data_IF_486878411466
#
_entry.id   IF_486878411466
#
_cell.length_a   1.000
_cell.length_b   1.000
_cell.length_c   1.000
_cell.angle_alpha   90.00
_cell.angle_beta   90.00
_cell.angle_gamma   90.00
#
_symmetry.space_group_name_H-M   'P 1'
#
loop_
_entity.id
_entity.type
_entity.pdbx_description
1 polymer ?
#
# COMPACT_ATOMS: atom_id res chain seq x y z
N UNK A 1 57.90 33.18 22.72
CA UNK A 1 56.55 33.44 22.45
C UNK A 1 55.63 32.32 21.21
N UNK A 2 54.86 31.49 21.63
CA UNK A 2 53.94 30.68 20.75
C UNK A 2 52.76 31.53 20.25
N UNK A 3 52.83 32.02 18.96
CA UNK A 3 51.80 32.38 18.43
C UNK A 3 51.12 31.20 17.72
N UNK A 4 50.19 30.79 18.95
CA UNK A 4 49.23 29.64 18.97
C UNK A 4 48.20 30.54 17.26
N UNK A 5 47.85 29.38 16.59
CA UNK A 5 47.47 30.65 14.82
C UNK A 5 45.95 30.58 14.95
N UNK A 6 45.85 31.73 15.17
CA UNK A 6 44.59 32.40 15.13
C UNK A 6 43.57 32.10 14.04
N UNK A 7 44.38 32.00 12.98
CA UNK A 7 44.54 30.99 11.67
C UNK A 7 43.75 29.80 11.94
N UNK A 8 44.27 28.41 12.45
CA UNK A 8 44.12 27.10 12.57
C UNK A 8 42.38 27.29 13.37
N UNK A 9 42.04 28.17 14.43
CA UNK A 9 41.03 28.45 15.12
C UNK A 9 39.77 28.94 14.02
N UNK A 10 40.06 29.88 13.37
CA UNK A 10 39.47 30.74 12.01
C UNK A 10 38.74 29.50 11.14
N UNK A 11 40.14 28.69 10.72
CA UNK A 11 39.62 27.36 9.85
C UNK A 11 39.04 26.23 10.42
N UNK A 12 39.10 26.14 11.73
CA UNK A 12 37.87 24.84 12.33
C UNK A 12 36.92 25.59 12.92
N UNK A 13 36.27 27.14 12.89
CA UNK A 13 35.48 27.71 12.85
C UNK A 13 33.81 27.75 11.48
N UNK A 14 35.31 27.78 10.42
CA UNK A 14 34.83 27.65 8.88
C UNK A 14 34.09 26.47 8.72
N UNK A 15 35.15 24.99 9.27
CA UNK A 15 34.69 23.91 9.11
C UNK A 15 33.57 23.10 9.71
N UNK A 16 33.49 23.87 10.89
CA UNK A 16 32.37 23.02 11.65
C UNK A 16 31.10 23.82 10.93
N UNK A 17 30.80 24.32 10.53
CA UNK A 17 29.64 24.57 9.74
C UNK A 17 29.52 23.44 9.07
N UNK A 18 28.69 22.55 10.33
CA UNK A 18 27.61 21.50 10.13
C UNK A 18 26.36 21.78 9.09
N UNK A 19 26.52 21.73 8.02
CA UNK A 19 25.00 21.45 7.48
C UNK A 19 24.25 20.65 8.02
N UNK A 20 23.61 21.35 9.34
CA UNK A 20 22.45 20.40 9.49
C UNK A 20 21.50 21.22 8.49
N UNK A 21 21.22 20.13 7.99
CA UNK A 21 20.46 20.28 6.95
C UNK A 21 18.49 20.43 7.82
N UNK A 22 18.57 21.98 7.90
CA UNK A 22 17.61 22.57 8.88
C UNK A 22 16.33 21.98 8.75
N UNK A 23 15.46 21.56 9.86
CA UNK A 23 14.33 21.37 9.25
C UNK A 23 13.57 22.44 9.45
N UNK A 24 12.59 22.05 8.72
CA UNK A 24 11.32 22.60 8.24
C UNK A 24 11.22 24.05 9.73
N UNK A 25 11.13 25.33 9.30
CA UNK A 25 10.90 26.53 10.55
C UNK A 25 9.57 25.44 11.30
N UNK A 26 9.73 25.74 12.69
CA UNK A 26 8.05 25.44 13.38
C UNK A 26 6.91 26.52 12.82
N UNK A 27 6.03 26.50 12.61
CA UNK A 27 5.37 27.76 12.55
C UNK A 27 4.53 27.75 11.19
N UNK A 28 5.71 27.08 10.11
CA UNK A 28 5.74 27.74 8.59
C UNK A 28 4.05 26.68 7.98
N UNK A 29 3.22 27.61 7.73
CA UNK A 29 2.63 27.71 7.16
C UNK A 29 2.79 27.03 5.71
N UNK A 30 2.75 26.13 5.41
CA UNK A 30 2.16 24.81 4.30
C UNK A 30 1.78 24.72 3.59
N UNK A 31 0.90 24.73 2.45
CA UNK A 31 0.22 24.56 1.69
C UNK A 31 0.01 23.86 0.35
N UNK A 32 -0.36 22.40 0.10
CA UNK A 32 -0.55 21.99 -1.28
C UNK A 32 -2.05 21.32 -1.53
N UNK A 33 -2.23 21.77 -3.20
CA UNK A 33 -3.37 21.53 -3.41
C UNK A 33 -2.19 20.58 -4.94
N UNK A 34 -3.69 19.76 -5.14
CA UNK A 34 -3.35 18.95 -6.12
C UNK A 34 -4.41 17.89 -7.11
N UNK A 35 -4.30 17.29 -7.92
CA UNK A 35 -5.28 16.44 -8.29
C UNK A 35 -4.98 14.73 -8.23
N UNK A 36 -5.77 13.67 -8.28
CA UNK A 36 -5.63 12.85 -8.39
C UNK A 36 -6.11 11.97 -8.98
N UNK A 37 -5.48 11.17 -9.77
CA UNK A 37 -5.62 10.39 -11.49
C UNK A 37 -5.74 9.19 -11.07
N UNK A 38 -6.51 7.96 -11.33
CA UNK A 38 -6.34 6.50 -11.79
C UNK A 38 -5.11 6.60 -12.92
N UNK A 39 -4.22 5.75 -12.64
CA UNK A 39 -3.39 5.13 -13.60
C UNK A 39 -4.07 4.87 -14.87
N UNK A 40 -5.09 3.48 -14.78
CA UNK A 40 -5.67 2.58 -15.59
C UNK A 40 -6.42 3.52 -16.51
N UNK A 41 -6.93 4.59 -15.90
CA UNK A 41 -8.36 5.10 -16.56
C UNK A 41 -8.37 6.89 -16.97
N UNK A 42 -6.92 7.16 -16.66
CA UNK A 42 -7.02 8.60 -16.44
C UNK A 42 -7.65 9.75 -15.66
N UNK A 43 -8.93 8.42 -15.25
CA UNK A 43 -10.21 9.28 -14.82
C UNK A 43 -9.94 10.11 -13.11
N UNK A 44 -10.69 10.88 -12.47
CA UNK A 44 -10.36 11.84 -10.96
C UNK A 44 -10.27 10.51 -10.49
N UNK A 45 -10.20 10.78 -9.12
CA UNK A 45 -10.30 9.26 -8.11
C UNK A 45 -11.26 10.24 -6.81
N UNK A 46 -12.41 9.97 -6.60
CA UNK A 46 -12.98 10.57 -5.45
C UNK A 46 -13.03 10.07 -4.10
N UNK A 47 -12.50 10.61 -2.70
CA UNK A 47 -13.14 9.89 -1.60
C UNK A 47 -12.00 9.19 -1.10
N UNK A 48 -11.01 9.44 -1.58
CA UNK A 48 -9.29 9.24 -1.39
C UNK A 48 -8.54 10.14 0.06
N UNK A 49 -8.30 9.20 0.64
CA UNK A 49 -7.46 9.80 1.74
C UNK A 49 -6.01 10.53 0.83
N UNK A 50 -5.76 12.02 1.27
CA UNK A 50 -4.21 12.25 0.70
C UNK A 50 -3.55 12.75 1.96
N UNK A 51 -2.68 12.37 2.53
CA UNK A 51 -1.96 12.94 3.59
C UNK A 51 -0.47 13.43 3.60
N UNK A 52 -0.30 14.28 3.98
CA UNK A 52 1.19 14.88 4.54
C UNK A 52 1.78 14.06 5.71
N UNK A 53 2.95 13.69 5.01
CA UNK A 53 3.80 13.17 6.42
C UNK A 53 5.20 13.85 6.46
N UNK A 54 6.08 14.50 7.29
CA UNK A 54 7.30 14.66 7.63
C UNK A 54 8.07 13.70 7.55
N UNK A 55 9.14 13.83 7.01
CA UNK A 55 10.61 12.49 7.03
C UNK A 55 11.72 13.53 7.55
N UNK A 56 12.65 12.70 8.51
CA UNK A 56 13.60 12.99 8.67
C UNK A 56 14.97 12.53 7.57
N UNK A 57 14.59 11.61 7.10
CA UNK A 57 15.91 11.10 6.35
C UNK A 57 15.36 11.13 4.27
N UNK A 58 14.86 11.95 4.45
CA UNK A 58 14.64 12.52 2.94
C UNK A 58 14.21 11.20 2.18
N UNK A 59 13.58 10.27 2.52
CA UNK A 59 12.85 9.55 1.67
C UNK A 59 11.73 8.61 2.38
N UNK A 60 10.77 8.85 1.74
CA UNK A 60 9.39 8.26 1.92
C UNK A 60 9.14 7.26 2.74
N UNK A 61 9.97 5.81 2.30
CA UNK A 61 9.76 4.40 2.19
C UNK A 61 10.16 4.00 3.89
N UNK A 62 10.63 4.84 4.51
CA UNK A 62 11.72 4.74 5.88
C UNK A 62 12.08 5.34 7.05
N UNK A 63 11.04 6.50 6.74
CA UNK A 63 10.91 7.52 8.48
C UNK A 63 9.73 7.57 9.18
N UNK A 64 10.37 7.85 10.57
CA UNK A 64 9.29 7.72 11.54
C UNK A 64 9.01 8.82 10.97
N UNK A 65 7.03 8.86 10.66
CA UNK A 65 6.37 10.03 10.24
C UNK A 65 6.08 11.25 11.52
N UNK A 66 6.31 12.11 11.53
CA UNK A 66 5.49 13.22 12.17
C UNK A 66 4.95 13.99 11.28
N UNK A 67 4.15 15.05 12.18
CA UNK A 67 3.08 15.74 11.61
C UNK A 67 2.51 15.66 10.26
N UNK A 68 1.22 15.02 10.52
CA UNK A 68 0.66 14.21 9.77
C UNK A 68 -0.82 14.75 9.77
N UNK A 69 -1.25 15.97 8.42
CA UNK A 69 -2.27 16.25 8.61
C UNK A 69 -3.04 15.93 6.64
N UNK A 70 -3.97 15.99 6.95
CA UNK A 70 -4.74 15.13 5.34
C UNK A 70 -6.06 15.49 5.04
N UNK A 71 -6.26 15.27 3.89
CA UNK A 71 -7.71 15.55 2.94
C UNK A 71 -8.14 14.63 1.91
N UNK A 72 -9.73 14.61 2.11
CA UNK A 72 -9.99 13.81 0.96
C UNK A 72 -10.35 14.35 0.33
N UNK A 73 -9.93 13.56 -1.30
CA UNK A 73 -10.20 14.21 -2.69
C UNK A 73 -12.19 14.43 -3.37
N UNK A 74 -12.59 15.43 -3.82
CA UNK A 74 -13.56 15.25 -3.70
C UNK A 74 -13.77 14.36 -5.46
N UNK A 75 -15.10 15.08 -6.19
CA UNK A 75 -15.30 14.60 -7.15
C UNK A 75 -14.63 14.34 -8.61
N UNK A 76 -13.67 15.41 -8.52
CA UNK A 76 -12.86 15.81 -9.56
C UNK A 76 -11.61 15.24 -9.25
N UNK A 77 -11.54 14.58 -7.95
CA UNK A 77 -10.05 14.36 -7.66
C UNK A 77 -9.41 15.36 -6.48
N UNK A 78 -10.10 16.24 -6.96
CA UNK A 78 -8.87 17.34 -6.22
C UNK A 78 -9.18 17.79 -4.79
N UNK A 79 -7.72 17.73 -4.00
CA UNK A 79 -7.48 18.26 -3.01
C UNK A 79 -6.34 19.22 -2.09
N UNK A 80 -6.67 19.90 -1.28
CA UNK A 80 -6.57 20.62 -0.64
C UNK A 80 -5.94 20.60 1.09
N UNK A 81 -4.61 20.61 1.20
CA UNK A 81 -4.33 20.53 2.41
C UNK A 81 -3.35 21.49 3.05
N UNK A 82 -3.80 22.33 3.98
CA UNK A 82 -2.99 23.06 4.46
C UNK A 82 -2.88 23.21 5.93
N UNK A 83 -1.45 22.97 6.46
CA UNK A 83 -1.13 22.82 7.40
C UNK A 83 0.02 23.07 8.32
N UNK A 84 0.14 23.90 9.59
CA UNK A 84 1.22 24.15 10.30
C UNK A 84 2.43 23.20 10.86
N UNK A 85 3.76 23.28 10.23
CA UNK A 85 4.83 22.88 10.66
C UNK A 85 4.68 22.53 12.14
N UNK A 86 5.38 21.48 13.02
CA UNK A 86 5.92 21.53 14.01
C UNK A 86 7.20 21.87 13.70
N UNK A 87 8.06 21.44 13.25
CA UNK A 87 9.18 21.80 12.68
C UNK A 87 10.51 20.72 13.46
N UNK A 88 9.74 19.59 12.84
CA UNK A 88 10.33 18.01 13.66
C UNK A 88 10.45 17.87 12.28
N UNK A 89 10.47 17.69 11.11
CA UNK A 89 10.54 17.05 9.83
C UNK A 89 11.81 17.94 9.09
N UNK A 90 12.69 17.45 8.10
CA UNK A 90 13.49 17.88 6.97
C UNK A 90 12.67 17.91 5.78
N UNK A 91 11.70 17.44 5.90
CA UNK A 91 10.94 17.43 4.45
C UNK A 91 9.40 16.69 4.40
N UNK A 92 8.31 17.43 3.87
CA UNK A 92 7.42 17.14 3.36
C UNK A 92 6.99 16.33 2.31
N UNK A 93 6.02 15.29 2.51
CA UNK A 93 5.70 14.32 1.58
C UNK A 93 4.54 14.15 0.96
N UNK A 94 3.79 14.85 -0.18
CA UNK A 94 1.79 14.58 -0.27
C UNK A 94 1.76 13.05 -1.01
N UNK A 95 0.86 12.00 0.01
CA UNK A 95 0.60 10.59 -1.02
C UNK A 95 -0.40 10.01 -0.57
N UNK A 96 -0.89 9.18 -1.16
CA UNK A 96 -2.00 8.70 -0.97
C UNK A 96 -1.82 7.44 0.29
N UNK A 97 -2.72 7.73 1.34
CA UNK A 97 -2.97 7.19 2.61
C UNK A 97 -4.24 6.83 2.76
N UNK A 98 -4.02 5.34 3.71
CA UNK A 98 -5.42 4.90 3.85
C UNK A 98 -5.81 5.49 5.40
N UNK A 99 -7.04 5.63 5.70
CA UNK A 99 -7.66 5.84 6.98
C UNK A 99 -7.08 4.65 7.65
N UNK A 100 -7.01 4.90 8.90
CA UNK A 100 -6.78 3.58 9.88
C UNK A 100 -7.62 2.88 10.05
N UNK A 101 -7.37 1.54 9.74
CA UNK A 101 -8.64 0.09 9.36
C UNK A 101 -9.35 0.34 7.86
N UNK A 102 -8.69 0.86 6.60
CA UNK A 102 -8.93 0.39 5.27
C UNK A 102 -7.70 0.34 4.98
N UNK A 103 -6.63 -0.96 5.26
CA UNK A 103 -5.33 -0.86 4.79
C UNK A 103 -4.90 -0.31 3.51
N UNK A 104 -3.91 0.39 3.79
CA UNK A 104 -3.03 0.93 2.62
C UNK A 104 -2.44 0.22 1.30
N UNK A 105 -3.22 -1.09 1.17
CA UNK A 105 -2.77 -1.77 0.15
C UNK A 105 -4.13 -1.99 -1.08
N UNK A 106 -4.88 -0.69 -1.30
CA UNK A 106 -5.55 -1.24 -1.82
C UNK A 106 -5.50 -0.18 -3.38
N UNK A 107 -4.22 0.53 -2.56
CA UNK A 107 -3.48 1.23 -4.10
C UNK A 107 -2.15 1.51 -3.82
N UNK A 108 -1.60 1.44 -5.22
CA UNK A 108 -0.03 1.37 -5.55
C UNK A 108 -0.04 3.66 -5.76
N UNK A 109 0.17 4.22 -5.15
CA UNK A 109 0.15 5.75 -4.93
C UNK A 109 1.44 6.12 -5.44
N UNK A 110 1.43 7.23 -6.14
CA UNK A 110 2.87 8.27 -5.91
C UNK A 110 2.59 9.11 -4.65
N UNK A 111 3.88 9.13 -4.21
CA UNK A 111 4.36 10.35 -3.60
C UNK A 111 5.30 11.52 -3.72
N UNK A 112 5.17 12.52 -3.78
CA UNK A 112 5.53 13.41 -4.25
C UNK A 112 6.12 14.44 -2.65
N UNK A 113 7.74 15.01 -3.19
CA UNK A 113 8.17 15.59 -2.05
C UNK A 113 7.84 16.85 -1.87
N UNK A 114 7.52 17.55 -1.08
CA UNK A 114 7.02 19.33 -1.23
C UNK A 114 7.99 20.44 -0.88
N UNK A 115 7.92 21.55 -1.71
CA UNK A 115 9.12 22.65 -1.39
C UNK A 115 8.37 23.45 -0.27
N UNK A 116 8.40 23.13 1.26
CA UNK A 116 7.84 23.68 2.21
C UNK A 116 7.68 25.12 2.26
N UNK A 117 8.65 26.05 1.03
CA UNK A 117 8.66 27.12 1.33
C UNK A 117 7.80 27.89 0.34
N UNK A 118 6.84 27.18 -0.54
CA UNK A 118 6.24 27.50 -1.42
C UNK A 118 4.55 27.38 -1.45
N UNK A 119 3.98 27.54 -2.27
CA UNK A 119 2.62 26.79 -2.61
C UNK A 119 3.22 25.86 -3.29
N UNK A 120 2.52 24.92 -3.31
CA UNK A 120 2.71 23.37 -4.19
C UNK A 120 1.06 23.11 -4.76
N UNK A 121 1.26 22.89 -6.28
CA UNK A 121 0.31 22.34 -7.26
C UNK A 121 0.97 21.33 -7.88
N UNK A 122 0.48 20.00 -7.19
CA UNK A 122 0.70 18.41 -8.10
C UNK A 122 -0.27 17.80 -8.44
N UNK A 123 0.18 16.53 -9.29
CA UNK A 123 -0.52 15.74 -9.78
C UNK A 123 -0.39 14.03 -8.83
N UNK A 124 -1.10 13.52 -8.12
CA UNK A 124 -0.42 12.35 -7.75
C UNK A 124 -1.55 11.34 -8.60
N UNK A 125 -0.60 10.19 -8.84
CA UNK A 125 -1.59 8.95 -9.59
C UNK A 125 -1.27 7.80 -8.85
N UNK A 126 -2.82 7.07 -8.66
CA UNK A 126 -2.94 5.99 -7.91
C UNK A 126 -3.14 4.22 -9.20
N UNK A 127 -2.54 3.29 -9.08
CA UNK A 127 -3.07 2.36 -9.11
C UNK A 127 -4.17 1.26 -7.92
N UNK A 128 -5.54 1.15 -8.45
CA UNK A 128 -6.16 0.52 -8.06
C UNK A 128 -5.77 -0.93 -8.32
N UNK A 129 -5.83 -1.27 -6.84
CA UNK A 129 -5.60 -2.99 -6.75
C UNK A 129 -6.86 -3.61 -7.25
N UNK A 130 -6.67 -4.90 -8.20
CA UNK A 130 -7.72 -5.03 -8.24
C UNK A 130 -8.65 -5.75 -7.78
N UNK A 131 -9.70 -6.32 -7.39
CA UNK A 131 -10.23 -7.50 -6.49
C UNK A 131 -11.06 -8.51 -7.21
N UNK A 132 -10.40 -9.69 -6.91
CA UNK A 132 -11.06 -10.88 -7.39
C UNK A 132 -12.21 -11.39 -5.93
N UNK A 133 -13.63 -11.19 -6.24
CA UNK A 133 -14.71 -12.07 -5.56
C UNK A 133 -14.74 -13.21 -5.62
N UNK A 134 -14.07 -14.34 -4.86
CA UNK A 134 -14.01 -15.84 -5.23
C UNK A 134 -15.60 -16.29 -4.44
N UNK A 135 -16.49 -16.47 -5.17
CA UNK A 135 -17.51 -17.79 -4.35
C UNK A 135 -16.97 -19.44 -4.59
N UNK A 136 -16.50 -19.04 -3.20
CA UNK A 136 -15.89 -20.65 -3.13
C UNK A 136 -17.29 -21.89 -2.30
N UNK A 137 -17.50 -22.96 -3.14
CA UNK A 137 -18.90 -24.08 -2.73
C UNK A 137 -17.79 -25.20 -2.94
N UNK A 138 -18.06 -25.73 -1.38
CA UNK A 138 -17.34 -26.53 -0.78
C UNK A 138 -18.34 -27.63 -0.53
N UNK A 139 -19.16 -28.88 -1.40
CA UNK A 139 -20.37 -29.55 -0.69
C UNK A 139 -20.26 -30.16 0.23
N UNK A 140 -18.77 -31.05 -0.04
CA UNK A 140 -18.36 -32.35 1.64
C UNK A 140 -16.34 -32.13 1.33
N UNK A 141 -15.83 -32.01 3.08
CA UNK A 141 -14.41 -31.47 3.09
C UNK A 141 -14.01 -32.63 3.83
N UNK A 142 -14.02 -34.23 3.74
CA UNK A 142 -13.62 -35.07 4.73
C UNK A 142 -12.59 -35.04 5.25
N UNK A 143 -11.51 -33.72 4.88
CA UNK A 143 -10.06 -33.33 5.09
C UNK A 143 -9.73 -32.31 5.87
N UNK A 144 -10.97 -32.13 6.62
CA UNK A 144 -10.94 -30.82 7.79
C UNK A 144 -10.82 -29.30 7.49
N UNK A 145 -9.32 -29.54 6.85
CA UNK A 145 -8.88 -27.99 6.68
C UNK A 145 -9.22 -28.26 5.05
N UNK A 146 -8.96 -26.98 4.46
CA UNK A 146 -9.08 -26.27 3.26
C UNK A 146 -8.10 -24.96 2.99
N UNK A 147 -7.02 -24.70 2.84
CA UNK A 147 -6.09 -23.48 2.33
C UNK A 147 -6.25 -23.38 0.95
N UNK A 148 -6.75 -21.87 0.85
CA UNK A 148 -6.78 -20.88 -0.36
C UNK A 148 -5.94 -20.27 -0.70
N UNK A 149 -5.35 -20.04 -1.50
CA UNK A 149 -4.14 -19.18 -2.03
C UNK A 149 -4.06 -19.04 -3.50
N UNK A 150 -4.08 -17.49 -4.07
CA UNK A 150 -3.25 -16.94 -4.86
C UNK A 150 -1.87 -16.85 -5.23
N UNK A 151 -1.04 -17.06 -4.33
CA UNK A 151 -0.13 -17.48 -4.93
C UNK A 151 0.87 -18.09 -3.73
N UNK A 152 1.91 -19.04 -4.01
CA UNK A 152 2.45 -19.87 -3.62
C UNK A 152 3.05 -19.29 -2.04
N UNK A 153 3.45 -17.66 -2.07
CA UNK A 153 4.25 -17.32 -1.41
C UNK A 153 3.19 -16.12 -0.44
N UNK A 154 2.05 -15.65 -0.44
CA UNK A 154 0.52 -14.96 0.23
C UNK A 154 0.38 -16.18 1.31
N UNK A 155 -0.06 -15.54 2.38
CA UNK A 155 -0.93 -15.77 3.54
C UNK A 155 -1.69 -16.58 2.85
N UNK A 156 -2.51 -18.01 3.18
CA UNK A 156 -3.51 -18.72 2.76
C UNK A 156 -4.73 -18.17 3.78
N UNK A 157 -6.03 -18.30 2.95
CA UNK A 157 -7.03 -18.38 3.50
C UNK A 157 -7.75 -19.51 3.86
N UNK A 158 -7.61 -19.65 5.23
CA UNK A 158 -7.92 -21.22 5.99
C UNK A 158 -9.67 -21.59 6.32
N UNK A 159 -9.98 -22.14 6.10
CA UNK A 159 -11.58 -22.58 6.14
C UNK A 159 -11.40 -24.08 6.61
N UNK A 160 -12.21 -24.23 7.87
CA UNK A 160 -12.36 -25.48 8.46
C UNK A 160 -13.45 -25.75 8.59
N UNK A 161 -14.22 -26.96 8.47
CA UNK A 161 -15.38 -27.80 8.24
C UNK A 161 -15.82 -28.39 7.32
N UNK A 162 -16.51 -29.60 7.07
CA UNK A 162 -17.47 -30.48 6.59
C UNK A 162 -17.87 -29.85 5.48
N UNK A 163 -18.57 -28.69 5.44
CA UNK A 163 -19.01 -28.35 4.21
C UNK A 163 -18.33 -26.54 4.39
N UNK A 164 -18.45 -25.96 2.96
CA UNK A 164 -17.83 -24.37 3.11
C UNK A 164 -18.93 -23.64 2.02
N UNK A 165 -19.17 -22.28 2.29
CA UNK A 165 -19.88 -21.50 1.39
C UNK A 165 -19.45 -20.47 1.82
N UNK A 166 -18.85 -19.39 0.99
CA UNK A 166 -17.88 -18.05 1.73
C UNK A 166 -17.41 -17.33 0.07
N UNK A 167 -17.62 -16.48 0.66
CA UNK A 167 -17.30 -15.54 -0.76
C UNK A 167 -15.60 -14.80 0.05
N UNK A 168 -14.70 -15.36 -0.60
CA UNK A 168 -12.85 -14.45 -0.83
C UNK A 168 -12.40 -13.45 -1.38
N UNK A 169 -12.34 -12.47 -0.98
CA UNK A 169 -12.09 -11.21 -1.45
C UNK A 169 -10.08 -11.27 -1.36
N UNK A 170 -9.60 -11.51 -2.87
CA UNK A 170 -8.16 -11.25 -3.10
C UNK A 170 -8.15 -9.86 -3.59
N UNK A 171 -6.88 -8.82 -3.25
CA UNK A 171 -6.11 -7.94 -4.22
C UNK A 171 -5.31 -8.49 -4.72
N UNK A 172 -4.95 -8.04 -6.13
CA UNK A 172 -3.67 -8.45 -6.90
C UNK A 172 -3.37 -7.00 -7.63
N UNK A 173 -2.34 -6.90 -8.15
CA UNK A 173 -1.95 -5.79 -9.05
C UNK A 173 -2.29 -6.02 -10.39
N UNK A 174 -1.87 -4.89 -11.47
CA UNK A 174 -2.77 -5.54 -13.00
C UNK A 174 -1.59 -6.66 -13.56
N UNK A 175 -2.38 -7.92 -13.46
CA UNK A 175 -1.81 -9.44 -14.38
C UNK A 175 -3.17 -9.46 -14.92
N UNK A 176 -2.26 -10.17 -15.73
CA UNK A 176 -3.13 -10.44 -17.01
C UNK A 176 -4.04 -12.04 -16.66
N UNK A 177 -3.21 -12.79 -15.52
CA UNK A 177 -3.80 -14.00 -15.17
C UNK A 177 -3.52 -13.97 -13.83
N UNK A 178 -4.50 -15.02 -13.09
CA UNK A 178 -4.53 -14.92 -11.69
C UNK A 178 -4.40 -16.46 -11.09
N UNK A 179 -3.32 -16.88 -10.67
CA UNK A 179 -3.13 -18.28 -10.72
C UNK A 179 -3.84 -18.73 -9.13
N UNK A 180 -4.73 -19.44 -9.05
CA UNK A 180 -6.04 -19.85 -7.67
C UNK A 180 -5.17 -21.43 -7.46
N UNK A 181 -5.20 -21.58 -6.12
CA UNK A 181 -4.61 -23.05 -5.51
C UNK A 181 -6.18 -23.22 -4.52
N UNK A 182 -6.45 -24.36 -3.84
CA UNK A 182 -7.20 -24.79 -3.15
C UNK A 182 -6.65 -26.19 -2.68
N UNK A 183 -6.11 -26.35 -1.63
CA UNK A 183 -5.35 -27.56 -1.24
C UNK A 183 -5.61 -27.72 -0.03
N UNK A 184 -6.23 -29.29 -0.04
CA UNK A 184 -6.42 -30.08 1.18
C UNK A 184 -5.32 -30.87 1.90
N UNK A 185 -5.35 -31.32 3.54
CA UNK A 185 -4.44 -31.95 3.49
C UNK A 185 -5.14 -33.38 3.52
N UNK A 186 -4.46 -34.55 3.11
CA UNK A 186 -5.05 -35.74 2.97
C UNK A 186 -4.00 -36.29 4.41
N UNK A 187 -4.64 -36.37 5.53
CA UNK A 187 -3.04 -36.61 6.65
C UNK A 187 -3.48 -38.26 6.83
N UNK A 188 -4.43 -38.69 6.31
CA UNK A 188 -4.45 -40.38 5.65
C UNK A 188 -3.37 -41.31 4.88
N UNK A 189 -3.31 -40.15 3.89
CA UNK A 189 -2.49 -40.65 2.68
C UNK A 189 -1.00 -40.02 2.76
N UNK A 190 -0.79 -38.73 3.45
CA UNK A 190 0.66 -38.16 4.10
C UNK A 190 0.63 -37.36 2.93
N UNK A 191 -0.06 -36.43 2.64
CA UNK A 191 -0.07 -36.21 1.00
C UNK A 191 -1.03 -34.79 0.87
N UNK A 192 -0.65 -33.91 -0.08
CA UNK A 192 -1.86 -32.92 -0.66
C UNK A 192 -2.64 -33.12 -1.56
N UNK A 193 -3.68 -32.71 -1.62
CA UNK A 193 -4.55 -32.80 -2.61
C UNK A 193 -5.03 -31.11 -3.53
N UNK A 194 -4.62 -31.10 -4.51
CA UNK A 194 -4.79 -29.69 -4.87
C UNK A 194 -6.22 -29.62 -6.26
N UNK A 195 -6.52 -28.70 -6.39
CA UNK A 195 -7.30 -27.66 -7.33
C UNK A 195 -6.47 -26.75 -7.75
N UNK A 196 -6.11 -27.15 -9.08
CA UNK A 196 -5.45 -25.47 -9.47
C UNK A 196 -6.48 -24.77 -11.08
N UNK A 197 -6.50 -23.40 -10.70
CA UNK A 197 -7.13 -22.67 -12.06
C UNK A 197 -6.33 -21.51 -11.94
N UNK A 198 -6.03 -20.97 -13.19
CA UNK A 198 -5.68 -19.54 -13.83
C UNK A 198 -6.85 -18.46 -14.14
N UNK A 199 -7.13 -17.55 -13.67
CA UNK A 199 -7.92 -17.30 -13.88
C UNK A 199 -7.96 -16.00 -15.06
N UNK A 200 -8.06 -15.90 -16.04
CA UNK A 200 -8.56 -14.98 -16.65
C UNK A 200 -9.34 -13.40 -16.48
N UNK A 201 -8.32 -12.39 -16.45
CA UNK A 201 -8.72 -11.30 -15.52
C UNK A 201 -8.88 -9.94 -16.57
N UNK A 202 -10.62 -9.90 -16.97
CA UNK A 202 -11.00 -9.13 -18.06
C UNK A 202 -10.79 -7.83 -17.38
N UNK A 203 -10.94 -6.96 -18.38
CA UNK A 203 -11.09 -5.27 -17.91
C UNK A 203 -12.25 -4.93 -17.51
N UNK A 204 -12.07 -4.52 -15.74
CA UNK A 204 -12.70 -4.71 -14.71
C UNK A 204 -11.97 -3.98 -12.88
N UNK A 205 -12.65 -3.92 -12.35
CA UNK A 205 -11.84 -2.58 -11.31
C UNK A 205 -12.35 -4.48 -9.85
N UNK A 206 -13.69 -5.13 -10.12
CA UNK A 206 -13.51 -6.36 -10.10
C UNK A 206 -13.94 -7.40 -10.26
N UNK A 207 -13.47 -8.60 -10.29
CA UNK A 207 -14.28 -10.09 -10.89
C UNK A 207 -14.94 -10.59 -10.07
N UNK A 208 -16.04 -11.18 -10.62
CA UNK A 208 -16.57 -12.60 -9.34
C UNK A 208 -16.47 -13.30 -10.24
N UNK A 209 -16.35 -14.26 -9.28
CA UNK A 209 -15.91 -16.07 -9.92
C UNK A 209 -16.64 -17.18 -9.06
N UNK A 210 -16.68 -17.86 -9.50
CA UNK A 210 -17.34 -19.19 -8.81
C UNK A 210 -16.71 -20.61 -8.87
N UNK A 211 -16.27 -21.09 -7.63
CA UNK A 211 -15.81 -22.82 -7.82
C UNK A 211 -16.67 -23.27 -7.01
N UNK A 212 -17.07 -24.46 -7.93
CA UNK A 212 -17.93 -25.10 -6.79
C UNK A 212 -16.75 -26.58 -6.88
N UNK A 213 -16.26 -27.11 -5.76
CA UNK A 213 -16.09 -28.35 -5.04
C UNK A 213 -16.92 -29.34 -4.50
N UNK A 214 -17.00 -30.51 -5.17
CA UNK A 214 -17.89 -31.41 -4.75
C UNK A 214 -17.68 -32.17 -3.53
N UNK A 215 -16.27 -32.53 -3.32
CA UNK A 215 -15.91 -33.17 -2.34
C UNK A 215 -14.32 -33.12 -2.62
N UNK A 216 -13.52 -32.54 -1.29
CA UNK A 216 -11.94 -32.91 -1.26
C UNK A 216 -10.73 -33.63 -1.72
N UNK A 217 -11.97 -35.07 -1.46
CA UNK A 217 -10.86 -36.12 -1.34
C UNK A 217 -10.99 -36.68 -2.86
N UNK A 218 -12.03 -36.18 -3.93
CA UNK A 218 -11.27 -36.41 -5.10
C UNK A 218 -10.63 -35.38 -6.25
N UNK A 219 -10.10 -34.54 -5.09
CA UNK A 219 -8.99 -33.80 -5.24
C UNK A 219 -7.79 -34.55 -5.99
N UNK A 220 -6.76 -34.24 -7.22
CA UNK A 220 -5.27 -35.33 -7.76
C UNK A 220 -4.51 -34.80 -6.32
N UNK A 221 -3.81 -35.66 -6.43
CA UNK A 221 -2.39 -35.84 -5.54
C UNK A 221 -1.69 -34.62 -5.56
N UNK A 222 -0.83 -33.89 -5.37
CA UNK A 222 0.14 -32.98 -5.72
C UNK A 222 1.77 -33.46 -5.20
#
# INVERSE_FOLDING_TARGET
MKFFPLSLLIALLLTTGCKKEKNVPHGLMIAVEGTLTSVSTGKPLEGIYIAISGSMNGEFNNSVMYDNDGAVTDRNGYFYIKFKSKGDARYYYTHISSPDGMEEKVFNGTAVRLDSRKFNSIQLTAELKKVLKLHLQVLQNPLDSILVRTSPFRNPFVMRGRQADTTIYTRFEHQSSIPFYILANDRAAGKQRMYGEVINYPQGDTLDHTITINNTADLPFR
#
